data_IF_082456360117
#
_entry.id   IF_082456360117
#
_cell.length_a   1.000
_cell.length_b   1.000
_cell.length_c   1.000
_cell.angle_alpha   90.00
_cell.angle_beta   90.00
_cell.angle_gamma   90.00
#
_symmetry.space_group_name_H-M   'P 1'
#
loop_
_entity.id
_entity.type
_entity.pdbx_description
1 polymer ?
2 branched ?
3 branched ?
4 non-polymer ?
5 water ?
#
# COMPACT_ATOMS: atom_id res chain seq x y z
N UNK A 24 -20.16 -29.44 4.50
CA UNK A 24 -20.87 -28.33 5.12
C UNK A 24 -19.84 -27.29 5.43
N UNK A 25 -18.69 -27.44 4.79
CA UNK A 25 -17.52 -26.65 5.14
C UNK A 25 -17.79 -25.14 5.18
N UNK A 26 -17.00 -24.49 6.02
CA UNK A 26 -17.12 -23.08 6.27
C UNK A 26 -15.79 -22.71 6.85
N UNK A 27 -15.49 -21.42 6.87
CA UNK A 27 -14.39 -20.91 7.67
C UNK A 27 -15.09 -19.95 8.63
N UNK A 28 -14.49 -19.70 9.79
CA UNK A 28 -15.08 -18.77 10.74
C UNK A 28 -13.98 -18.06 11.50
N UNK A 29 -14.33 -16.99 12.21
CA UNK A 29 -13.33 -16.29 13.00
C UNK A 29 -13.93 -15.15 13.81
N UNK A 30 -13.07 -14.48 14.57
CA UNK A 30 -13.46 -13.34 15.39
C UNK A 30 -12.55 -12.17 15.10
N UNK A 31 -13.03 -11.21 14.31
CA UNK A 31 -12.25 -10.02 14.00
C UNK A 31 -12.32 -9.01 15.13
N UNK A 32 -11.18 -8.51 15.56
CA UNK A 32 -11.13 -7.50 16.61
C UNK A 32 -10.86 -6.13 16.02
N UNK A 33 -11.65 -5.13 16.42
CA UNK A 33 -11.41 -3.75 16.01
C UNK A 33 -11.74 -2.82 17.16
N UNK A 34 -10.72 -2.19 17.73
CA UNK A 34 -10.94 -1.35 18.89
C UNK A 34 -11.43 -2.23 20.00
N UNK A 35 -12.53 -1.83 20.64
CA UNK A 35 -13.07 -2.60 21.74
C UNK A 35 -14.11 -3.64 21.31
N UNK A 36 -14.31 -3.80 20.00
CA UNK A 36 -15.37 -4.67 19.51
C UNK A 36 -14.87 -5.97 18.85
N UNK A 37 -15.72 -6.99 18.87
CA UNK A 37 -15.38 -8.26 18.23
C UNK A 37 -16.46 -8.64 17.22
N UNK A 38 -16.06 -8.83 15.97
CA UNK A 38 -17.01 -9.23 14.92
C UNK A 38 -16.87 -10.73 14.63
N UNK A 39 -17.86 -11.52 15.04
CA UNK A 39 -17.87 -12.93 14.66
C UNK A 39 -18.28 -13.04 13.20
N UNK A 40 -17.64 -13.95 12.47
CA UNK A 40 -18.00 -14.14 11.08
C UNK A 40 -17.98 -15.61 10.67
N UNK A 41 -18.78 -15.93 9.66
CA UNK A 41 -18.99 -17.29 9.18
C UNK A 41 -19.05 -17.20 7.66
N UNK A 42 -18.15 -17.89 6.98
CA UNK A 42 -18.13 -17.90 5.52
C UNK A 42 -18.38 -19.31 5.05
N UNK A 43 -19.52 -19.52 4.41
CA UNK A 43 -19.90 -20.86 3.96
C UNK A 43 -19.43 -21.14 2.53
N UNK A 44 -18.94 -22.36 2.30
CA UNK A 44 -18.64 -22.77 0.94
C UNK A 44 -19.72 -23.74 0.47
N UNK A 45 -20.83 -23.76 1.19
CA UNK A 45 -21.94 -24.62 0.78
C UNK A 45 -23.22 -23.81 0.53
N UNK A 46 -24.34 -24.50 0.34
CA UNK A 46 -25.58 -23.84 -0.07
C UNK A 46 -26.27 -23.15 1.12
N UNK A 47 -25.63 -22.11 1.65
CA UNK A 47 -26.11 -21.46 2.86
C UNK A 47 -26.74 -20.12 2.58
N UNK A 48 -27.96 -19.92 3.08
CA UNK A 48 -28.66 -18.64 2.92
C UNK A 48 -28.93 -17.92 4.25
N UNK A 49 -28.79 -18.65 5.37
CA UNK A 49 -28.95 -18.03 6.70
C UNK A 49 -28.03 -18.66 7.75
N UNK A 50 -27.62 -17.87 8.74
CA UNK A 50 -26.74 -18.34 9.80
C UNK A 50 -27.14 -17.70 11.12
N UNK A 51 -27.36 -18.51 12.16
CA UNK A 51 -27.55 -17.99 13.50
C UNK A 51 -26.26 -18.17 14.28
N UNK A 52 -25.84 -17.16 15.05
CA UNK A 52 -24.72 -17.39 15.95
C UNK A 52 -25.23 -17.47 17.39
N UNK A 53 -24.64 -18.35 18.19
CA UNK A 53 -25.04 -18.58 19.57
C UNK A 53 -23.81 -18.38 20.42
N UNK A 54 -23.80 -17.35 21.25
CA UNK A 54 -22.58 -17.03 21.97
C UNK A 54 -22.81 -16.69 23.43
N UNK A 55 -21.76 -16.85 24.21
CA UNK A 55 -21.78 -16.47 25.61
C UNK A 55 -20.56 -15.62 25.88
N UNK A 56 -20.80 -14.45 26.46
CA UNK A 56 -19.71 -13.56 26.85
C UNK A 56 -19.51 -13.72 28.35
N UNK A 57 -18.30 -14.13 28.74
CA UNK A 57 -18.00 -14.53 30.12
C UNK A 57 -19.15 -15.28 30.80
N UNK A 58 -19.76 -16.21 30.05
CA UNK A 58 -20.80 -17.11 30.56
C UNK A 58 -22.14 -16.45 30.88
N UNK A 59 -22.46 -15.37 30.16
CA UNK A 59 -23.73 -14.70 30.37
C UNK A 59 -24.93 -15.39 29.73
N UNK A 60 -26.07 -14.71 29.78
CA UNK A 60 -27.28 -15.11 29.05
C UNK A 60 -26.91 -15.46 27.61
N UNK A 61 -27.32 -16.63 27.13
CA UNK A 61 -26.97 -16.99 25.76
C UNK A 61 -27.65 -16.06 24.77
N UNK A 62 -26.82 -15.45 23.93
CA UNK A 62 -27.31 -14.59 22.86
C UNK A 62 -27.45 -15.43 21.61
N UNK A 63 -28.61 -15.32 20.96
CA UNK A 63 -28.82 -16.00 19.71
C UNK A 63 -29.18 -14.97 18.66
N UNK A 64 -28.33 -14.83 17.66
CA UNK A 64 -28.49 -13.74 16.70
C UNK A 64 -28.47 -14.26 15.27
N UNK A 65 -29.49 -13.90 14.50
CA UNK A 65 -29.49 -14.08 13.06
C UNK A 65 -28.44 -13.13 12.47
N UNK A 66 -27.37 -13.69 11.92
CA UNK A 66 -26.26 -12.86 11.40
C UNK A 66 -26.63 -12.16 10.10
N UNK A 67 -26.04 -10.99 9.88
CA UNK A 67 -26.26 -10.25 8.64
C UNK A 67 -25.24 -10.67 7.59
N UNK A 68 -25.66 -10.75 6.33
CA UNK A 68 -24.74 -11.07 5.25
C UNK A 68 -23.99 -9.83 4.73
N UNK A 69 -22.66 -9.85 4.86
CA UNK A 69 -21.82 -8.80 4.29
C UNK A 69 -21.40 -9.23 2.88
N UNK A 70 -21.99 -8.59 1.88
CA UNK A 70 -21.79 -9.03 0.50
C UNK A 70 -20.34 -8.84 0.06
N UNK A 71 -19.78 -7.68 0.40
CA UNK A 71 -18.40 -7.38 0.04
C UNK A 71 -17.42 -8.45 0.52
N UNK A 72 -17.62 -8.90 1.76
CA UNK A 72 -16.73 -9.88 2.36
C UNK A 72 -17.24 -11.30 2.09
N UNK A 73 -18.42 -11.39 1.46
CA UNK A 73 -19.05 -12.67 1.15
C UNK A 73 -19.19 -13.58 2.38
N UNK A 74 -19.50 -13.00 3.52
CA UNK A 74 -19.61 -13.76 4.75
C UNK A 74 -20.65 -13.15 5.69
N UNK A 75 -21.21 -13.99 6.56
CA UNK A 75 -22.12 -13.47 7.57
C UNK A 75 -21.30 -12.88 8.71
N UNK A 76 -21.80 -11.79 9.29
CA UNK A 76 -21.06 -11.09 10.34
C UNK A 76 -22.00 -10.64 11.45
N UNK A 77 -21.51 -10.68 12.68
CA UNK A 77 -22.24 -10.08 13.79
C UNK A 77 -21.24 -9.41 14.71
N UNK A 78 -21.38 -8.11 14.91
CA UNK A 78 -20.43 -7.39 15.74
C UNK A 78 -20.92 -7.36 17.18
N UNK A 79 -20.08 -7.84 18.09
CA UNK A 79 -20.36 -7.72 19.52
C UNK A 79 -19.61 -6.52 20.08
N UNK A 80 -20.35 -5.55 20.61
CA UNK A 80 -19.75 -4.31 21.12
C UNK A 80 -19.05 -4.50 22.46
N UNK A 81 -17.93 -3.80 22.64
CA UNK A 81 -17.22 -3.74 23.93
C UNK A 81 -17.06 -5.13 24.54
N UNK A 82 -16.34 -6.00 23.81
CA UNK A 82 -16.12 -7.39 24.23
C UNK A 82 -14.76 -7.91 23.81
N UNK A 83 -13.91 -7.06 23.26
CA UNK A 83 -12.57 -7.46 22.85
C UNK A 83 -11.75 -7.94 24.05
N UNK A 84 -12.13 -7.47 25.24
CA UNK A 84 -11.42 -7.77 26.47
C UNK A 84 -11.98 -9.01 27.13
N UNK A 85 -13.05 -9.56 26.55
CA UNK A 85 -13.81 -10.62 27.20
C UNK A 85 -13.46 -11.99 26.61
N UNK A 86 -13.99 -13.02 27.26
CA UNK A 86 -13.92 -14.36 26.70
C UNK A 86 -15.28 -14.69 26.07
N UNK A 87 -15.24 -15.15 24.82
CA UNK A 87 -16.46 -15.44 24.08
C UNK A 87 -16.49 -16.89 23.62
N UNK A 88 -17.58 -17.57 23.93
CA UNK A 88 -17.78 -18.95 23.51
C UNK A 88 -18.95 -18.92 22.52
N UNK A 89 -18.71 -19.42 21.30
CA UNK A 89 -19.74 -19.35 20.25
C UNK A 89 -19.80 -20.56 19.33
N UNK A 90 -21.00 -20.84 18.82
CA UNK A 90 -21.13 -21.78 17.72
C UNK A 90 -22.19 -21.27 16.75
N UNK A 91 -22.23 -21.82 15.55
CA UNK A 91 -23.19 -21.36 14.56
C UNK A 91 -24.17 -22.45 14.18
N UNK A 92 -25.40 -22.04 13.86
CA UNK A 92 -26.34 -22.90 13.17
C UNK A 92 -26.54 -22.30 11.78
N UNK A 93 -26.42 -23.13 10.74
CA UNK A 93 -26.51 -22.65 9.37
C UNK A 93 -27.20 -23.69 8.52
N UNK A 94 -27.79 -23.29 7.39
CA UNK A 94 -28.39 -24.26 6.51
C UNK A 94 -27.42 -24.67 5.43
N UNK A 95 -27.62 -25.88 4.91
CA UNK A 95 -26.96 -26.31 3.69
C UNK A 95 -28.05 -26.95 2.86
N UNK A 96 -28.68 -26.15 2.01
CA UNK A 96 -29.93 -26.56 1.38
C UNK A 96 -31.01 -26.38 2.44
N UNK A 97 -31.97 -27.30 2.47
CA UNK A 97 -33.04 -27.26 3.48
C UNK A 97 -32.56 -27.52 4.93
N UNK A 98 -31.82 -28.62 5.15
CA UNK A 98 -31.52 -28.93 6.57
C UNK A 98 -30.54 -27.95 7.23
N UNK A 99 -30.61 -27.88 8.55
CA UNK A 99 -29.70 -27.05 9.33
C UNK A 99 -28.64 -27.88 10.03
N UNK A 100 -27.49 -27.26 10.27
CA UNK A 100 -26.35 -27.94 10.88
C UNK A 100 -25.76 -27.01 11.92
N UNK A 101 -25.20 -27.58 12.98
CA UNK A 101 -24.49 -26.80 13.99
C UNK A 101 -23.01 -27.04 13.81
N UNK A 102 -22.21 -26.05 14.17
CA UNK A 102 -20.77 -26.21 14.20
C UNK A 102 -20.39 -26.58 15.62
N UNK A 103 -19.13 -26.93 15.84
CA UNK A 103 -18.66 -27.13 17.21
C UNK A 103 -18.51 -25.78 17.88
N UNK A 104 -18.23 -25.78 19.18
CA UNK A 104 -18.13 -24.53 19.93
C UNK A 104 -16.73 -23.95 19.82
N UNK A 105 -16.63 -22.68 19.40
CA UNK A 105 -15.33 -22.02 19.28
C UNK A 105 -15.08 -21.05 20.43
N UNK A 106 -13.85 -20.56 20.52
CA UNK A 106 -13.46 -19.73 21.66
C UNK A 106 -12.70 -18.46 21.24
N UNK A 107 -13.11 -17.31 21.78
CA UNK A 107 -12.34 -16.07 21.69
C UNK A 107 -11.90 -15.75 23.13
N UNK A 108 -10.65 -15.33 23.34
CA UNK A 108 -9.67 -14.99 22.30
C UNK A 108 -9.03 -16.20 21.61
N UNK A 118 -3.77 -15.54 9.71
CA UNK A 118 -2.87 -14.41 9.95
C UNK A 118 -3.47 -13.09 9.43
N UNK A 119 -2.64 -12.05 9.43
CA UNK A 119 -2.99 -10.77 8.82
C UNK A 119 -2.05 -10.49 7.65
N UNK A 120 -1.44 -11.56 7.14
CA UNK A 120 -0.45 -11.46 6.08
C UNK A 120 -1.09 -11.20 4.74
N UNK A 121 -0.37 -10.52 3.86
CA UNK A 121 -0.89 -10.30 2.52
C UNK A 121 -1.05 -11.63 1.78
N UNK A 122 -0.32 -12.65 2.22
CA UNK A 122 -0.36 -13.94 1.55
C UNK A 122 -1.57 -14.77 2.00
N UNK A 123 -2.23 -14.33 3.06
CA UNK A 123 -3.32 -15.12 3.64
C UNK A 123 -4.63 -14.90 2.91
N UNK A 124 -4.69 -13.89 2.03
CA UNK A 124 -5.87 -13.69 1.20
C UNK A 124 -5.88 -14.76 0.11
N UNK A 125 -6.87 -15.66 0.15
CA UNK A 125 -6.93 -16.74 -0.84
C UNK A 125 -7.27 -16.19 -2.22
N UNK A 126 -6.58 -16.64 -3.26
CA UNK A 126 -6.82 -16.13 -4.61
C UNK A 126 -8.26 -16.40 -5.04
N UNK A 127 -8.79 -17.52 -4.57
CA UNK A 127 -10.16 -17.91 -4.87
C UNK A 127 -11.20 -16.90 -4.36
N UNK A 128 -10.79 -16.08 -3.39
CA UNK A 128 -11.71 -15.12 -2.79
C UNK A 128 -11.75 -13.78 -3.54
N UNK A 129 -10.89 -13.64 -4.54
CA UNK A 129 -10.84 -12.39 -5.30
C UNK A 129 -11.99 -12.33 -6.31
N UNK A 130 -12.83 -11.29 -6.21
CA UNK A 130 -13.96 -11.19 -7.14
C UNK A 130 -13.47 -10.90 -8.55
N UNK A 131 -14.17 -11.44 -9.55
CA UNK A 131 -13.84 -11.15 -10.96
C UNK A 131 -13.97 -9.67 -11.23
N UNK A 132 -12.92 -9.06 -11.81
CA UNK A 132 -12.93 -7.63 -12.13
C UNK A 132 -13.87 -7.34 -13.31
N UNK A 133 -14.26 -6.09 -13.48
CA UNK A 133 -15.04 -5.70 -14.60
C UNK A 133 -14.37 -4.74 -15.54
N UNK A 134 -14.82 -4.88 -16.77
CA UNK A 134 -14.30 -4.18 -17.92
C UNK A 134 -12.78 -4.16 -18.07
N UNK A 135 -12.11 -5.28 -18.23
CA UNK A 135 -10.65 -5.29 -18.27
C UNK A 135 -9.89 -4.67 -17.08
N UNK A 136 -10.57 -4.54 -15.98
CA UNK A 136 -9.99 -3.97 -14.79
C UNK A 136 -9.29 -4.94 -13.87
N UNK A 137 -9.13 -4.52 -12.62
CA UNK A 137 -8.51 -5.34 -11.60
C UNK A 137 -9.25 -5.08 -10.29
N UNK A 138 -9.54 -6.14 -9.55
CA UNK A 138 -10.14 -5.97 -8.24
C UNK A 138 -9.08 -5.51 -7.23
N UNK A 139 -9.35 -4.36 -6.61
CA UNK A 139 -8.39 -3.74 -5.69
C UNK A 139 -8.82 -3.88 -4.25
N UNK A 140 -7.94 -4.45 -3.42
CA UNK A 140 -8.19 -4.42 -1.98
C UNK A 140 -7.08 -3.66 -1.26
N UNK A 141 -7.47 -2.67 -0.48
CA UNK A 141 -6.51 -2.01 0.42
C UNK A 141 -6.71 -2.65 1.79
N UNK A 142 -5.65 -3.25 2.32
CA UNK A 142 -5.72 -4.13 3.46
C UNK A 142 -5.00 -3.51 4.65
N UNK A 143 -5.56 -3.69 5.85
CA UNK A 143 -4.96 -3.14 7.07
C UNK A 143 -3.98 -4.15 7.66
N UNK A 144 -2.69 -3.86 7.59
CA UNK A 144 -1.69 -4.75 8.16
C UNK A 144 -0.91 -4.09 9.28
N UNK A 145 -1.52 -3.11 9.95
CA UNK A 145 -0.80 -2.31 10.95
C UNK A 145 -0.72 -2.93 12.36
N UNK A 146 -1.23 -4.16 12.50
CA UNK A 146 -1.12 -4.89 13.75
C UNK A 146 -1.69 -4.16 14.95
N UNK A 147 -2.76 -3.39 14.75
CA UNK A 147 -3.41 -2.69 15.85
C UNK A 147 -3.02 -1.23 16.01
N UNK A 148 -2.05 -0.79 15.22
CA UNK A 148 -1.64 0.61 15.23
C UNK A 148 -2.80 1.54 14.84
N UNK A 149 -3.54 1.16 13.80
CA UNK A 149 -4.69 1.95 13.33
C UNK A 149 -5.83 0.99 13.01
N UNK A 150 -7.07 1.44 13.21
CA UNK A 150 -8.23 0.62 12.81
C UNK A 150 -8.53 0.87 11.33
N UNK A 151 -9.41 0.06 10.76
CA UNK A 151 -9.80 0.20 9.36
C UNK A 151 -10.36 1.56 9.04
N UNK A 152 -11.05 2.19 9.99
CA UNK A 152 -11.62 3.51 9.70
C UNK A 152 -10.66 4.66 9.95
N UNK A 153 -9.40 4.32 10.25
CA UNK A 153 -8.33 5.32 10.45
C UNK A 153 -7.25 5.25 9.35
N UNK A 154 -7.47 4.43 8.33
CA UNK A 154 -6.53 4.33 7.21
C UNK A 154 -7.26 4.76 5.94
N UNK A 155 -6.72 5.75 5.25
CA UNK A 155 -7.40 6.41 4.16
C UNK A 155 -6.70 6.07 2.87
N UNK A 156 -7.45 5.98 1.76
CA UNK A 156 -6.85 5.77 0.46
C UNK A 156 -7.59 6.53 -0.62
N UNK A 157 -6.89 6.85 -1.71
CA UNK A 157 -7.52 7.53 -2.82
C UNK A 157 -6.80 7.15 -4.09
N UNK A 158 -7.55 6.96 -5.17
CA UNK A 158 -6.93 6.67 -6.44
C UNK A 158 -7.16 7.87 -7.34
N UNK A 159 -6.08 8.40 -7.91
CA UNK A 159 -6.18 9.50 -8.85
C UNK A 159 -5.30 9.15 -10.07
N UNK A 160 -5.81 9.44 -11.27
CA UNK A 160 -5.07 9.18 -12.49
C UNK A 160 -5.85 9.67 -13.71
N UNK A 161 -5.34 9.37 -14.90
CA UNK A 161 -6.01 9.78 -16.11
C UNK A 161 -6.93 8.67 -16.61
N UNK A 162 -8.19 9.00 -16.85
CA UNK A 162 -9.10 8.07 -17.49
C UNK A 162 -8.79 8.06 -18.99
N UNK A 163 -8.40 6.89 -19.53
CA UNK A 163 -8.01 6.81 -20.94
C UNK A 163 -9.20 6.93 -21.88
N UNK A 164 -10.40 6.76 -21.35
CA UNK A 164 -11.61 6.92 -22.15
C UNK A 164 -11.63 8.31 -22.77
N UNK A 165 -11.35 9.34 -21.97
CA UNK A 165 -11.49 10.72 -22.42
C UNK A 165 -10.28 11.60 -22.11
N UNK A 166 -9.23 11.00 -21.54
CA UNK A 166 -8.03 11.73 -21.21
C UNK A 166 -8.18 12.69 -20.04
N UNK A 167 -9.26 12.53 -19.27
CA UNK A 167 -9.54 13.44 -18.16
C UNK A 167 -8.98 12.93 -16.81
N UNK A 168 -8.25 13.79 -16.10
CA UNK A 168 -7.80 13.48 -14.73
C UNK A 168 -9.01 13.21 -13.82
N UNK A 169 -8.95 12.11 -13.09
CA UNK A 169 -10.11 11.58 -12.40
C UNK A 169 -9.74 10.94 -11.08
N UNK A 170 -10.73 10.76 -10.20
CA UNK A 170 -10.54 9.97 -8.99
C UNK A 170 -11.51 8.81 -8.95
N UNK A 171 -11.17 7.77 -8.22
CA UNK A 171 -11.97 6.53 -8.21
C UNK A 171 -13.01 6.54 -7.09
N UNK A 172 -14.27 6.29 -7.41
CA UNK A 172 -15.26 6.12 -6.34
C UNK A 172 -15.39 4.65 -5.95
N UNK A 173 -16.26 4.37 -4.98
CA UNK A 173 -16.37 3.01 -4.46
C UNK A 173 -17.16 2.10 -5.40
N UNK A 174 -17.80 2.69 -6.40
CA UNK A 174 -18.52 1.91 -7.40
C UNK A 174 -17.56 1.52 -8.51
N UNK A 175 -16.31 1.96 -8.40
CA UNK A 175 -15.33 1.66 -9.42
C UNK A 175 -15.34 2.65 -10.56
N UNK A 176 -15.97 3.80 -10.34
CA UNK A 176 -16.13 4.76 -11.43
C UNK A 176 -15.06 5.84 -11.33
N UNK A 177 -14.45 6.19 -12.44
CA UNK A 177 -13.50 7.30 -12.46
C UNK A 177 -14.24 8.61 -12.67
N UNK A 178 -14.30 9.44 -11.63
CA UNK A 178 -15.03 10.71 -11.69
C UNK A 178 -14.06 11.85 -11.95
N UNK A 179 -14.41 12.77 -12.88
CA UNK A 179 -13.49 13.84 -13.27
C UNK A 179 -13.16 14.75 -12.08
N UNK A 180 -11.89 15.11 -11.89
CA UNK A 180 -11.56 16.11 -10.88
C UNK A 180 -11.56 17.50 -11.52
N UNK A 181 -11.57 18.53 -10.68
CA UNK A 181 -11.66 19.90 -11.17
C UNK A 181 -11.25 20.83 -10.04
N UNK A 182 -11.10 22.12 -10.33
CA UNK A 182 -10.82 23.10 -9.28
C UNK A 182 -12.02 23.24 -8.36
N UNK A 183 -13.23 23.17 -8.92
CA UNK A 183 -14.45 23.28 -8.12
C UNK A 183 -14.60 22.16 -7.10
N UNK A 184 -13.96 21.02 -7.38
CA UNK A 184 -14.09 19.85 -6.51
C UNK A 184 -13.53 20.16 -5.11
N UNK A 185 -12.53 21.04 -5.06
CA UNK A 185 -11.94 21.42 -3.77
C UNK A 185 -12.95 22.08 -2.82
N UNK A 186 -13.98 22.71 -3.40
CA UNK A 186 -14.97 23.44 -2.61
C UNK A 186 -16.36 22.81 -2.62
N UNK A 187 -16.51 21.71 -3.36
CA UNK A 187 -17.79 21.00 -3.43
C UNK A 187 -18.21 20.53 -2.03
N UNK A 188 -19.53 20.36 -1.81
CA UNK A 188 -19.99 19.85 -0.51
C UNK A 188 -19.26 18.55 -0.15
N UNK A 189 -18.81 18.42 1.08
CA UNK A 189 -18.07 17.24 1.49
C UNK A 189 -16.55 17.39 1.39
N UNK A 190 -16.10 18.50 0.82
CA UNK A 190 -14.66 18.77 0.70
C UNK A 190 -13.93 18.77 2.04
N UNK A 191 -12.63 18.55 2.00
CA UNK A 191 -11.83 18.58 3.22
C UNK A 191 -11.43 20.02 3.52
N UNK A 192 -10.98 20.26 4.75
CA UNK A 192 -10.48 21.57 5.14
C UNK A 192 -9.33 21.43 6.12
N UNK A 193 -8.24 22.16 5.89
CA UNK A 193 -7.16 22.24 6.87
C UNK A 193 -6.61 23.67 6.91
N UNK A 194 -6.52 24.23 8.12
CA UNK A 194 -6.13 25.63 8.31
C UNK A 194 -6.83 26.59 7.36
N UNK A 195 -8.16 26.46 7.27
CA UNK A 195 -8.98 27.38 6.49
C UNK A 195 -8.91 27.19 4.98
N UNK A 196 -8.22 26.15 4.54
CA UNK A 196 -8.07 25.92 3.10
C UNK A 196 -8.81 24.64 2.69
N UNK A 197 -9.52 24.71 1.57
CA UNK A 197 -10.33 23.60 1.08
C UNK A 197 -9.54 22.69 0.13
N UNK A 198 -9.72 21.39 0.31
CA UNK A 198 -9.08 20.41 -0.57
C UNK A 198 -10.07 19.35 -1.02
N UNK A 199 -9.89 18.86 -2.24
CA UNK A 199 -10.77 17.84 -2.79
C UNK A 199 -10.83 16.64 -1.86
N UNK A 200 -12.03 16.12 -1.63
CA UNK A 200 -12.15 14.90 -0.83
C UNK A 200 -12.32 13.69 -1.76
N UNK A 201 -11.19 13.06 -2.11
CA UNK A 201 -11.20 11.92 -3.04
C UNK A 201 -10.94 10.61 -2.32
N UNK A 202 -10.88 10.67 -0.98
CA UNK A 202 -10.35 9.56 -0.19
C UNK A 202 -11.46 8.65 0.34
N UNK A 203 -11.10 7.40 0.63
CA UNK A 203 -11.98 6.46 1.31
C UNK A 203 -11.24 5.86 2.51
N UNK A 204 -11.97 5.27 3.45
CA UNK A 204 -11.38 4.51 4.55
C UNK A 204 -11.37 3.03 4.20
N UNK A 205 -10.44 2.26 4.76
CA UNK A 205 -10.45 0.81 4.52
C UNK A 205 -11.81 0.22 4.91
N UNK A 206 -12.42 0.78 5.95
CA UNK A 206 -13.73 0.32 6.43
C UNK A 206 -14.87 0.58 5.43
N UNK A 207 -14.61 1.37 4.40
CA UNK A 207 -15.65 1.70 3.42
C UNK A 207 -15.82 0.62 2.35
N UNK A 208 -14.87 -0.30 2.25
CA UNK A 208 -14.91 -1.29 1.18
C UNK A 208 -13.96 -2.47 1.38
N UNK A 209 -14.36 -3.62 0.87
CA UNK A 209 -13.47 -4.78 0.81
C UNK A 209 -12.75 -4.82 -0.54
N UNK A 210 -13.51 -4.79 -1.62
CA UNK A 210 -12.96 -4.79 -2.96
C UNK A 210 -13.56 -3.62 -3.74
N UNK A 211 -12.73 -2.96 -4.55
CA UNK A 211 -13.21 -1.93 -5.48
C UNK A 211 -12.69 -2.28 -6.85
N UNK A 212 -13.50 -2.11 -7.89
CA UNK A 212 -13.01 -2.36 -9.23
C UNK A 212 -12.15 -1.20 -9.71
N UNK A 213 -10.90 -1.51 -10.07
CA UNK A 213 -9.99 -0.52 -10.64
C UNK A 213 -10.03 -0.70 -12.15
N UNK A 214 -10.63 0.25 -12.87
CA UNK A 214 -10.78 0.14 -14.32
C UNK A 214 -9.50 0.58 -15.00
N UNK A 215 -9.47 0.56 -16.32
CA UNK A 215 -8.28 1.04 -17.03
C UNK A 215 -7.99 2.49 -16.63
N UNK A 216 -6.72 2.79 -16.39
CA UNK A 216 -6.30 4.09 -15.87
C UNK A 216 -4.84 4.33 -16.29
N UNK A 217 -4.50 5.58 -16.63
CA UNK A 217 -3.12 5.92 -17.02
C UNK A 217 -2.42 6.74 -15.94
N UNK A 218 -1.16 6.43 -15.68
CA UNK A 218 -0.40 6.98 -14.55
C UNK A 218 -1.26 7.18 -13.28
N UNK A 219 -1.91 6.10 -12.86
CA UNK A 219 -2.69 6.15 -11.64
C UNK A 219 -1.78 6.12 -10.42
N UNK A 220 -2.26 6.71 -9.34
CA UNK A 220 -1.58 6.58 -8.06
C UNK A 220 -2.60 6.19 -7.02
N UNK A 221 -2.22 5.25 -6.15
CA UNK A 221 -3.05 4.90 -5.02
C UNK A 221 -2.38 5.53 -3.81
N UNK A 222 -2.89 6.68 -3.38
CA UNK A 222 -2.35 7.34 -2.20
C UNK A 222 -2.88 6.63 -0.96
N UNK A 223 -2.03 6.46 0.05
CA UNK A 223 -2.40 5.78 1.28
C UNK A 223 -1.94 6.69 2.41
N UNK A 224 -2.76 6.83 3.44
CA UNK A 224 -2.31 7.65 4.57
C UNK A 224 -2.96 7.16 5.86
N UNK A 225 -2.26 7.29 6.99
CA UNK A 225 -2.82 6.83 8.25
C UNK A 225 -3.23 8.01 9.15
N UNK A 226 -4.33 7.83 9.90
CA UNK A 226 -4.77 8.88 10.81
C UNK A 226 -5.64 9.95 10.16
N UNK A 227 -5.26 10.39 8.96
CA UNK A 227 -6.06 11.36 8.25
C UNK A 227 -5.93 11.15 6.74
N UNK A 228 -6.82 11.78 5.96
CA UNK A 228 -6.56 11.78 4.52
C UNK A 228 -5.42 12.75 4.21
N UNK A 229 -5.06 12.86 2.93
CA UNK A 229 -4.11 13.88 2.51
C UNK A 229 -4.88 15.11 2.11
N UNK A 230 -4.18 16.24 1.99
CA UNK A 230 -4.77 17.49 1.56
C UNK A 230 -4.06 17.96 0.31
N UNK A 231 -4.68 17.71 -0.85
CA UNK A 231 -4.07 17.94 -2.13
C UNK A 231 -5.07 18.70 -3.00
N UNK A 232 -4.61 19.81 -3.57
CA UNK A 232 -5.46 20.63 -4.44
C UNK A 232 -5.62 19.93 -5.79
N UNK A 233 -6.85 19.85 -6.27
CA UNK A 233 -7.08 19.36 -7.62
C UNK A 233 -7.33 20.51 -8.58
N UNK A 234 -7.05 20.29 -9.86
CA UNK A 234 -7.32 21.30 -10.87
C UNK A 234 -8.09 20.66 -12.01
N UNK A 235 -8.50 21.47 -12.99
CA UNK A 235 -9.23 20.96 -14.13
C UNK A 235 -8.35 20.03 -14.98
N UNK A 236 -7.03 20.17 -14.84
CA UNK A 236 -6.12 19.36 -15.64
C UNK A 236 -5.07 18.58 -14.85
N UNK A 237 -5.24 18.47 -13.54
CA UNK A 237 -4.33 17.69 -12.73
C UNK A 237 -4.50 17.96 -11.26
N UNK A 238 -3.46 17.67 -10.47
CA UNK A 238 -3.49 17.87 -9.03
C UNK A 238 -2.08 18.19 -8.56
N UNK A 239 -1.97 18.84 -7.40
CA UNK A 239 -0.67 19.11 -6.80
C UNK A 239 -0.47 18.24 -5.56
N UNK A 240 0.55 17.38 -5.61
CA UNK A 240 0.80 16.44 -4.53
C UNK A 240 1.60 17.05 -3.41
N UNK A 241 2.04 16.21 -2.45
CA UNK A 241 2.82 16.76 -1.34
C UNK A 241 4.17 17.29 -1.81
N UNK A 242 4.57 18.45 -1.30
CA UNK A 242 5.85 19.05 -1.65
C UNK A 242 6.71 18.97 -0.40
N UNK A 243 7.61 17.98 -0.35
CA UNK A 243 8.38 17.72 0.86
C UNK A 243 9.49 18.77 1.08
N UNK A 244 9.68 19.65 0.10
CA UNK A 244 10.64 20.73 0.23
C UNK A 244 10.02 21.98 0.87
N UNK A 245 8.70 21.95 1.10
CA UNK A 245 8.02 23.12 1.65
C UNK A 245 7.70 23.00 3.14
N UNK A 246 8.33 23.86 3.95
CA UNK A 246 8.11 23.80 5.40
C UNK A 246 6.62 23.84 5.80
N UNK A 247 5.79 24.51 5.02
CA UNK A 247 4.37 24.62 5.38
C UNK A 247 3.46 23.74 4.52
N UNK A 248 4.00 22.71 3.90
CA UNK A 248 3.12 21.81 3.15
C UNK A 248 2.13 21.18 4.12
N UNK A 249 0.85 21.17 3.75
CA UNK A 249 -0.17 20.61 4.66
C UNK A 249 0.02 19.13 4.93
N UNK A 250 0.89 18.46 4.17
CA UNK A 250 1.07 17.03 4.32
C UNK A 250 2.38 16.65 5.01
N UNK A 251 3.15 17.66 5.39
CA UNK A 251 4.45 17.41 6.02
C UNK A 251 4.29 16.59 7.30
N UNK A 252 3.25 16.88 8.07
CA UNK A 252 3.03 16.14 9.32
C UNK A 252 1.97 15.06 9.20
N UNK A 253 1.82 14.54 7.98
CA UNK A 253 0.90 13.44 7.69
C UNK A 253 1.73 12.25 7.24
N UNK A 254 1.41 11.06 7.75
CA UNK A 254 2.13 9.86 7.34
C UNK A 254 1.43 9.26 6.13
N UNK A 255 2.08 9.32 4.97
CA UNK A 255 1.47 8.88 3.73
C UNK A 255 2.48 8.15 2.87
N UNK A 256 1.97 7.43 1.87
CA UNK A 256 2.81 6.76 0.89
C UNK A 256 1.90 6.53 -0.30
N UNK A 257 2.37 5.82 -1.31
CA UNK A 257 1.52 5.51 -2.46
C UNK A 257 2.07 4.41 -3.33
N UNK A 258 1.18 3.80 -4.11
CA UNK A 258 1.65 2.87 -5.12
C UNK A 258 1.20 3.40 -6.47
N UNK A 259 1.97 3.05 -7.48
CA UNK A 259 1.72 3.59 -8.81
C UNK A 259 1.26 2.46 -9.71
N UNK A 260 0.32 2.73 -10.59
CA UNK A 260 -0.08 1.71 -11.55
C UNK A 260 -0.62 2.31 -12.83
N UNK A 261 -0.49 1.53 -13.89
CA UNK A 261 -1.20 1.80 -15.13
C UNK A 261 -1.95 0.51 -15.43
N UNK A 262 -3.22 0.63 -15.78
CA UNK A 262 -4.01 -0.52 -16.19
C UNK A 262 -4.49 -0.24 -17.61
N UNK A 263 -4.01 -1.01 -18.58
CA UNK A 263 -4.33 -0.76 -19.98
C UNK A 263 -4.64 -2.06 -20.72
N UNK A 264 -4.54 -2.03 -22.05
CA UNK A 264 -4.90 -3.20 -22.85
C UNK A 264 -3.91 -4.34 -22.61
N UNK A 265 -2.70 -4.01 -22.17
CA UNK A 265 -1.71 -5.04 -21.88
C UNK A 265 -1.70 -5.46 -20.41
N UNK A 266 -2.76 -5.10 -19.68
CA UNK A 266 -2.92 -5.61 -18.33
C UNK A 266 -2.53 -4.63 -17.22
N UNK A 267 -2.09 -5.18 -16.09
CA UNK A 267 -1.71 -4.35 -14.94
C UNK A 267 -0.21 -4.17 -14.95
N UNK A 268 0.25 -2.96 -14.63
CA UNK A 268 1.67 -2.67 -14.45
C UNK A 268 1.77 -1.72 -13.28
N UNK A 269 2.52 -2.09 -12.24
CA UNK A 269 2.54 -1.28 -11.04
C UNK A 269 3.70 -1.55 -10.11
N UNK A 270 3.89 -0.65 -9.14
CA UNK A 270 5.03 -0.73 -8.25
C UNK A 270 4.80 0.03 -6.95
N UNK A 271 5.54 -0.33 -5.91
CA UNK A 271 5.71 0.57 -4.76
C UNK A 271 6.94 1.41 -5.11
N UNK A 272 7.20 2.48 -4.36
CA UNK A 272 8.35 3.31 -4.70
C UNK A 272 8.92 4.07 -3.51
N UNK A 273 10.25 4.09 -3.39
CA UNK A 273 10.91 4.84 -2.33
C UNK A 273 11.77 5.90 -2.99
N UNK A 274 11.49 6.14 -4.27
CA UNK A 274 12.24 7.10 -5.06
C UNK A 274 12.15 8.53 -4.45
N UNK A 275 11.03 8.85 -3.83
CA UNK A 275 10.87 10.16 -3.20
C UNK A 275 10.96 10.14 -1.67
N UNK A 276 10.29 9.16 -1.06
CA UNK A 276 10.25 9.02 0.41
C UNK A 276 9.75 7.63 0.80
N UNK A 277 9.92 7.28 2.07
CA UNK A 277 9.29 6.10 2.66
C UNK A 277 8.34 6.57 3.75
N UNK A 278 7.09 6.12 3.72
CA UNK A 278 6.11 6.50 4.73
C UNK A 278 5.77 5.40 5.72
N UNK A 279 5.56 4.20 5.20
CA UNK A 279 5.31 3.03 6.04
C UNK A 279 5.53 1.79 5.16
N UNK A 280 5.71 0.60 5.77
CA UNK A 280 5.88 -0.62 4.97
C UNK A 280 4.65 -0.88 4.11
N UNK A 281 4.84 -1.27 2.86
CA UNK A 281 3.73 -1.60 1.95
C UNK A 281 4.04 -2.94 1.27
N UNK A 282 3.06 -3.83 1.16
CA UNK A 282 3.19 -5.00 0.31
C UNK A 282 2.15 -4.91 -0.81
N UNK A 283 2.51 -5.44 -1.98
CA UNK A 283 1.77 -5.22 -3.21
C UNK A 283 1.70 -6.57 -3.89
N UNK A 284 0.52 -7.21 -3.85
CA UNK A 284 0.38 -8.55 -4.39
C UNK A 284 -0.52 -8.54 -5.61
N UNK A 285 -0.04 -9.13 -6.70
CA UNK A 285 -0.76 -9.16 -7.97
C UNK A 285 -1.09 -10.60 -8.34
N UNK A 286 -2.36 -10.86 -8.65
CA UNK A 286 -2.82 -12.23 -8.93
C UNK A 286 -3.57 -12.20 -10.25
N UNK A 287 -3.29 -13.17 -11.13
CA UNK A 287 -3.91 -13.14 -12.46
C UNK A 287 -5.14 -14.02 -12.63
N UNK A 288 -5.82 -13.86 -13.75
CA UNK A 288 -7.04 -14.62 -14.02
C UNK A 288 -6.80 -16.12 -14.26
N UNK A 289 -5.73 -16.47 -14.97
CA UNK A 289 -5.47 -17.87 -15.32
C UNK A 289 -5.04 -18.72 -14.12
N UNK A 290 -4.58 -18.07 -13.06
CA UNK A 290 -4.18 -18.77 -11.86
C UNK A 290 -2.73 -19.24 -11.88
N UNK A 291 -1.94 -18.72 -12.81
CA UNK A 291 -0.53 -19.10 -12.85
C UNK A 291 0.42 -17.97 -12.40
N UNK A 292 -0.14 -16.79 -12.12
CA UNK A 292 0.67 -15.66 -11.67
C UNK A 292 0.15 -15.18 -10.31
N UNK A 293 1.03 -15.16 -9.32
CA UNK A 293 0.71 -14.69 -7.98
C UNK A 293 2.05 -14.24 -7.39
N UNK A 294 2.30 -12.93 -7.44
CA UNK A 294 3.58 -12.38 -7.00
C UNK A 294 3.36 -11.21 -6.03
N UNK A 295 4.32 -11.01 -5.13
CA UNK A 295 4.23 -9.94 -4.14
C UNK A 295 5.58 -9.25 -4.04
N UNK A 296 5.57 -7.91 -4.00
CA UNK A 296 6.79 -7.14 -3.75
C UNK A 296 6.54 -6.15 -2.61
N UNK A 297 7.61 -5.55 -2.07
CA UNK A 297 7.47 -4.62 -0.96
C UNK A 297 8.37 -4.92 0.23
N UNK A 298 8.25 -4.12 1.28
CA UNK A 298 9.02 -4.37 2.50
C UNK A 298 8.62 -5.74 3.05
N UNK A 299 9.57 -6.47 3.63
CA UNK A 299 9.25 -7.75 4.27
C UNK A 299 8.21 -7.52 5.35
N UNK A 300 7.27 -8.45 5.50
CA UNK A 300 6.20 -8.28 6.48
C UNK A 300 6.73 -8.33 7.90
N UNK A 301 7.92 -8.89 8.06
CA UNK A 301 8.51 -9.03 9.39
C UNK A 301 9.31 -7.78 9.78
N UNK A 302 9.45 -6.84 8.86
CA UNK A 302 10.07 -5.56 9.20
C UNK A 302 8.98 -4.69 9.82
N UNK A 303 9.30 -3.99 10.90
CA UNK A 303 8.35 -3.06 11.49
C UNK A 303 8.72 -1.64 11.08
N UNK A 304 7.76 -0.71 11.15
CA UNK A 304 8.06 0.67 10.78
C UNK A 304 9.12 1.22 11.73
N UNK A 305 8.96 1.01 13.03
CA UNK A 305 9.96 1.51 14.00
C UNK A 305 11.29 0.81 13.82
N UNK A 306 11.24 -0.48 13.49
CA UNK A 306 12.43 -1.24 13.15
C UNK A 306 13.20 -0.60 12.01
N UNK A 307 12.49 -0.24 10.96
CA UNK A 307 13.13 0.36 9.78
C UNK A 307 13.77 1.73 10.06
N UNK A 308 13.11 2.57 10.84
CA UNK A 308 13.70 3.86 11.21
C UNK A 308 14.96 3.63 12.02
N UNK A 309 14.91 2.67 12.95
CA UNK A 309 16.06 2.46 13.83
C UNK A 309 17.22 1.85 13.04
N UNK A 310 16.92 0.84 12.22
CA UNK A 310 17.95 0.22 11.39
C UNK A 310 18.52 1.22 10.38
N UNK A 311 17.69 2.11 9.86
CA UNK A 311 18.15 3.02 8.81
C UNK A 311 19.34 3.84 9.31
N UNK A 312 19.15 4.51 10.44
CA UNK A 312 20.19 5.38 11.00
C UNK A 312 21.49 4.62 11.40
N UNK A 313 21.37 3.32 11.69
CA UNK A 313 22.54 2.49 12.01
C UNK A 313 23.26 1.97 10.78
N UNK A 314 22.48 1.56 9.78
CA UNK A 314 23.03 0.88 8.60
C UNK A 314 23.68 1.79 7.56
N UNK A 315 23.10 2.95 7.29
CA UNK A 315 23.63 3.82 6.23
C UNK A 315 24.84 4.60 6.76
N UNK A 316 25.77 4.98 5.86
CA UNK A 316 26.93 5.80 6.23
C UNK A 316 26.46 7.17 6.71
N UNK A 317 27.33 7.89 7.41
CA UNK A 317 26.96 9.16 8.01
C UNK A 317 26.21 10.12 7.08
N UNK A 318 26.66 10.24 5.84
CA UNK A 318 26.05 11.23 4.96
C UNK A 318 24.55 11.01 4.71
N UNK A 319 24.08 9.79 4.89
CA UNK A 319 22.70 9.42 4.56
C UNK A 319 21.80 9.42 5.79
N UNK A 320 22.38 9.65 6.96
CA UNK A 320 21.65 9.45 8.22
C UNK A 320 20.52 10.44 8.43
N UNK A 321 20.77 11.71 8.15
CA UNK A 321 19.76 12.74 8.41
C UNK A 321 18.51 12.56 7.54
N UNK A 322 18.61 11.77 6.47
CA UNK A 322 17.43 11.45 5.65
C UNK A 322 16.39 10.76 6.50
N UNK A 323 16.85 10.12 7.58
CA UNK A 323 15.94 9.40 8.46
C UNK A 323 15.51 10.18 9.68
N UNK A 324 15.98 11.42 9.80
CA UNK A 324 15.66 12.21 11.00
C UNK A 324 14.97 13.54 10.69
N UNK A 325 15.35 14.18 9.59
CA UNK A 325 14.80 15.50 9.25
C UNK A 325 13.26 15.60 9.29
N UNK A 326 12.58 14.59 8.75
CA UNK A 326 11.11 14.59 8.79
C UNK A 326 10.55 13.37 9.50
N UNK A 327 11.35 12.81 10.41
CA UNK A 327 10.87 11.81 11.36
C UNK A 327 9.85 12.51 12.25
N UNK A 328 8.81 11.78 12.69
CA UNK A 328 8.56 10.35 12.45
C UNK A 328 7.65 10.12 11.26
N UNK A 329 7.46 11.15 10.43
CA UNK A 329 6.51 11.03 9.31
C UNK A 329 7.06 10.25 8.12
N UNK A 330 8.38 10.28 7.92
CA UNK A 330 8.96 9.65 6.74
C UNK A 330 10.48 9.60 6.78
N UNK A 331 11.06 8.74 5.94
CA UNK A 331 12.49 8.78 5.64
C UNK A 331 12.58 9.41 4.25
N UNK A 332 13.49 10.38 4.08
CA UNK A 332 13.51 11.14 2.83
C UNK A 332 14.46 10.51 1.83
N UNK A 333 14.18 10.65 0.53
CA UNK A 333 15.17 10.29 -0.48
C UNK A 333 16.32 11.31 -0.46
N UNK A 334 17.50 10.93 -1.01
CA UNK A 334 18.65 11.81 -0.85
C UNK A 334 18.49 13.23 -1.40
N UNK A 335 17.88 13.39 -2.58
CA UNK A 335 17.75 14.71 -3.20
C UNK A 335 16.72 15.60 -2.50
N UNK A 336 15.98 15.03 -1.53
CA UNK A 336 15.10 15.83 -0.68
C UNK A 336 15.88 16.22 0.59
N UNK A 337 17.12 15.76 0.69
CA UNK A 337 17.97 16.04 1.83
C UNK A 337 19.23 16.76 1.39
N UNK A 338 20.31 16.63 2.17
CA UNK A 338 21.54 17.40 1.96
C UNK A 338 22.38 16.98 0.74
N UNK A 339 21.86 16.10 -0.10
CA UNK A 339 22.55 15.74 -1.35
C UNK A 339 22.16 16.68 -2.47
N UNK A 340 21.15 17.51 -2.21
CA UNK A 340 20.65 18.44 -3.21
C UNK A 340 21.68 19.54 -3.50
N UNK A 341 21.49 20.24 -4.62
CA UNK A 341 22.39 21.33 -5.01
C UNK A 341 22.55 22.34 -3.87
N UNK A 342 23.80 22.63 -3.52
CA UNK A 342 24.05 23.52 -2.39
C UNK A 342 24.12 22.84 -1.03
N UNK A 343 23.62 21.61 -0.94
CA UNK A 343 23.62 20.88 0.33
C UNK A 343 25.00 20.47 0.79
N UNK A 344 25.08 19.96 2.02
CA UNK A 344 26.34 19.58 2.62
C UNK A 344 27.02 18.46 1.83
N UNK A 345 26.23 17.62 1.19
CA UNK A 345 26.77 16.46 0.46
C UNK A 345 26.49 16.56 -1.03
N UNK A 346 26.42 17.80 -1.53
CA UNK A 346 26.14 18.04 -2.95
C UNK A 346 27.23 17.48 -3.87
N UNK A 347 28.37 17.15 -3.30
CA UNK A 347 29.48 16.58 -4.08
C UNK A 347 29.84 15.18 -3.60
N UNK A 348 28.86 14.46 -3.08
CA UNK A 348 29.11 13.13 -2.51
C UNK A 348 29.81 12.17 -3.48
N UNK A 349 29.46 12.25 -4.76
CA UNK A 349 30.03 11.35 -5.78
C UNK A 349 31.33 11.86 -6.44
N UNK A 350 31.82 13.03 -5.99
CA UNK A 350 32.91 13.75 -6.67
C UNK A 350 34.10 12.95 -7.21
N UNK A 351 34.76 12.17 -6.36
CA UNK A 351 35.94 11.45 -6.85
C UNK A 351 35.63 10.31 -7.80
N UNK A 352 34.43 9.76 -7.66
CA UNK A 352 34.06 8.52 -8.33
C UNK A 352 33.76 8.69 -9.81
N UNK A 353 32.93 9.65 -10.17
CA UNK A 353 32.82 9.97 -11.59
C UNK A 353 32.85 11.48 -11.82
N UNK A 354 32.94 11.88 -13.08
CA UNK A 354 32.90 13.30 -13.44
C UNK A 354 31.44 13.77 -13.47
N UNK A 355 30.53 12.81 -13.44
CA UNK A 355 29.09 13.09 -13.50
C UNK A 355 28.56 13.55 -12.14
N UNK A 356 27.81 14.66 -12.12
CA UNK A 356 27.39 15.28 -10.86
C UNK A 356 26.54 14.37 -10.00
N UNK A 357 26.72 14.52 -8.68
CA UNK A 357 25.90 13.85 -7.68
C UNK A 357 24.42 13.97 -7.98
N UNK A 358 24.00 15.17 -8.41
CA UNK A 358 22.60 15.45 -8.68
C UNK A 358 22.11 14.72 -9.94
N UNK A 359 22.94 14.72 -10.98
CA UNK A 359 22.63 13.98 -12.20
C UNK A 359 22.42 12.50 -11.87
N UNK A 360 23.34 11.94 -11.09
CA UNK A 360 23.31 10.54 -10.70
C UNK A 360 22.05 10.18 -9.92
N UNK A 361 21.73 10.94 -8.88
CA UNK A 361 20.65 10.59 -7.97
C UNK A 361 19.27 10.69 -8.63
N UNK A 362 19.15 11.54 -9.65
CA UNK A 362 17.85 11.74 -10.30
C UNK A 362 17.77 11.18 -11.73
N UNK A 363 18.86 10.58 -12.20
CA UNK A 363 18.88 10.02 -13.55
C UNK A 363 18.57 11.09 -14.61
N UNK A 364 19.26 12.22 -14.54
CA UNK A 364 19.08 13.29 -15.51
C UNK A 364 20.44 13.73 -16.04
N UNK A 365 20.44 14.64 -17.01
CA UNK A 365 21.68 15.13 -17.58
C UNK A 365 22.63 14.07 -18.11
N UNK A 366 23.84 14.06 -17.58
CA UNK A 366 24.87 13.14 -18.03
C UNK A 366 24.61 11.73 -17.50
N UNK A 367 23.55 11.58 -16.71
CA UNK A 367 23.17 10.25 -16.24
C UNK A 367 21.74 9.92 -16.64
N UNK A 368 21.30 10.51 -17.75
CA UNK A 368 19.96 10.26 -18.29
C UNK A 368 19.82 8.84 -18.84
N UNK A 369 20.92 8.23 -19.25
CA UNK A 369 20.88 6.84 -19.69
C UNK A 369 20.67 5.93 -18.49
N UNK A 370 19.62 5.10 -18.55
CA UNK A 370 19.22 4.28 -17.40
C UNK A 370 20.35 3.40 -16.88
N UNK A 371 21.11 2.75 -17.77
CA UNK A 371 22.15 1.82 -17.33
C UNK A 371 23.31 2.56 -16.67
N UNK A 372 23.62 3.75 -17.18
CA UNK A 372 24.65 4.60 -16.60
C UNK A 372 24.26 5.05 -15.19
N UNK A 373 23.07 5.63 -15.09
CA UNK A 373 22.50 6.05 -13.81
C UNK A 373 22.52 4.92 -12.79
N UNK A 374 21.95 3.78 -13.19
CA UNK A 374 21.93 2.60 -12.33
C UNK A 374 23.31 2.19 -11.85
N UNK A 375 24.25 2.10 -12.78
CA UNK A 375 25.59 1.64 -12.43
C UNK A 375 26.28 2.60 -11.46
N UNK A 376 26.06 3.90 -11.67
CA UNK A 376 26.63 4.91 -10.78
C UNK A 376 26.06 4.80 -9.37
N UNK A 377 24.73 4.74 -9.25
CA UNK A 377 24.07 4.58 -7.95
C UNK A 377 24.56 3.33 -7.23
N UNK A 378 24.83 2.27 -8.00
CA UNK A 378 25.24 0.98 -7.43
C UNK A 378 26.74 0.84 -7.23
N UNK A 379 27.49 1.85 -7.65
CA UNK A 379 28.96 1.82 -7.61
C UNK A 379 29.54 0.61 -8.34
N UNK A 380 29.11 0.41 -9.57
CA UNK A 380 29.73 -0.60 -10.45
C UNK A 380 30.05 0.03 -11.80
N UNK A 381 29.86 1.35 -11.92
CA UNK A 381 30.05 2.06 -13.18
C UNK A 381 31.41 1.82 -13.84
N UNK A 382 32.48 1.78 -13.04
CA UNK A 382 33.82 1.62 -13.62
C UNK A 382 34.17 0.15 -13.87
N UNK A 383 33.18 -0.73 -13.77
CA UNK A 383 33.39 -2.16 -14.01
C UNK A 383 32.23 -2.73 -14.82
N UNK A 384 32.19 -2.43 -16.12
CA UNK A 384 31.06 -2.80 -16.99
C UNK A 384 30.65 -4.28 -16.89
N UNK A 385 31.60 -5.16 -16.57
CA UNK A 385 31.31 -6.57 -16.40
C UNK A 385 30.46 -6.84 -15.17
N UNK A 386 30.30 -5.81 -14.32
CA UNK A 386 29.58 -5.98 -13.06
C UNK A 386 28.25 -5.23 -13.03
N UNK A 387 27.90 -4.57 -14.13
CA UNK A 387 26.66 -3.77 -14.18
C UNK A 387 25.42 -4.60 -13.87
N UNK A 388 25.45 -5.89 -14.23
CA UNK A 388 24.30 -6.77 -14.03
C UNK A 388 24.55 -7.87 -13.01
N UNK A 389 25.53 -7.65 -12.14
CA UNK A 389 25.89 -8.64 -11.13
C UNK A 389 25.46 -8.14 -9.75
N UNK A 390 24.26 -8.54 -9.33
CA UNK A 390 23.65 -8.02 -8.10
C UNK A 390 24.54 -8.09 -6.86
N UNK A 391 25.33 -9.15 -6.74
CA UNK A 391 26.19 -9.29 -5.56
C UNK A 391 27.34 -8.26 -5.52
N UNK A 392 27.55 -7.55 -6.63
CA UNK A 392 28.59 -6.51 -6.61
C UNK A 392 28.04 -5.11 -6.35
N UNK A 393 26.72 -4.98 -6.30
CA UNK A 393 26.10 -3.67 -6.06
C UNK A 393 26.40 -3.12 -4.67
N UNK A 394 26.62 -1.81 -4.60
CA UNK A 394 26.79 -1.10 -3.32
C UNK A 394 27.94 -1.63 -2.45
N UNK A 395 29.02 -2.12 -3.06
CA UNK A 395 30.10 -2.73 -2.29
C UNK A 395 31.19 -1.75 -1.83
N UNK A 396 31.16 -0.54 -2.38
CA UNK A 396 32.07 0.51 -1.95
C UNK A 396 31.42 1.88 -2.11
N UNK A 397 31.95 2.86 -1.38
CA UNK A 397 31.47 4.23 -1.43
C UNK A 397 32.28 5.05 -2.45
N UNK A 398 31.67 6.09 -3.04
CA UNK A 398 30.28 6.53 -2.77
C UNK A 398 29.26 5.68 -3.52
N UNK A 399 28.09 5.50 -2.91
CA UNK A 399 26.99 4.77 -3.53
C UNK A 399 25.66 5.24 -2.96
N UNK A 400 24.56 4.88 -3.61
CA UNK A 400 23.26 5.24 -3.06
C UNK A 400 22.83 4.26 -1.96
N UNK A 401 23.27 4.53 -0.74
CA UNK A 401 23.02 3.63 0.39
C UNK A 401 21.59 3.70 0.90
N UNK A 402 20.91 4.79 0.56
CA UNK A 402 19.49 4.87 0.82
C UNK A 402 18.80 3.80 -0.02
N UNK A 403 19.17 3.72 -1.30
CA UNK A 403 18.58 2.73 -2.20
C UNK A 403 18.89 1.31 -1.74
N UNK A 404 20.14 1.11 -1.30
CA UNK A 404 20.58 -0.19 -0.81
C UNK A 404 19.72 -0.65 0.35
N UNK A 405 19.42 0.28 1.25
CA UNK A 405 18.61 -0.02 2.43
C UNK A 405 17.30 -0.69 2.04
N UNK A 406 16.60 -0.12 1.05
CA UNK A 406 15.29 -0.66 0.67
C UNK A 406 15.40 -2.05 0.05
N UNK A 407 16.44 -2.29 -0.73
CA UNK A 407 16.71 -3.65 -1.22
C UNK A 407 16.94 -4.64 -0.08
N UNK A 408 17.80 -4.28 0.87
CA UNK A 408 18.11 -5.17 2.00
C UNK A 408 16.88 -5.58 2.84
N UNK A 409 15.83 -4.76 2.84
CA UNK A 409 14.70 -5.02 3.75
C UNK A 409 13.40 -5.28 3.01
N UNK A 410 13.52 -5.63 1.73
CA UNK A 410 12.35 -5.88 0.89
C UNK A 410 12.29 -7.31 0.39
N UNK A 411 11.08 -7.75 0.07
CA UNK A 411 10.86 -9.09 -0.43
C UNK A 411 11.70 -9.33 -1.68
N UNK A 412 12.46 -10.43 -1.68
CA UNK A 412 13.28 -10.81 -2.82
C UNK A 412 14.34 -9.77 -3.18
N UNK A 413 14.66 -8.89 -2.23
CA UNK A 413 15.61 -7.81 -2.49
C UNK A 413 15.18 -6.85 -3.60
N UNK A 414 13.88 -6.78 -3.88
CA UNK A 414 13.36 -5.91 -4.95
C UNK A 414 12.82 -4.59 -4.39
N UNK A 415 13.25 -3.47 -4.97
CA UNK A 415 12.82 -2.17 -4.46
C UNK A 415 13.03 -1.08 -5.49
N UNK A 416 12.14 -0.09 -5.51
CA UNK A 416 12.42 1.10 -6.28
C UNK A 416 13.14 2.09 -5.36
N UNK A 417 14.45 1.88 -5.20
CA UNK A 417 15.26 2.72 -4.34
C UNK A 417 15.69 4.01 -4.99
N UNK A 418 15.83 3.99 -6.31
CA UNK A 418 16.12 5.21 -7.09
C UNK A 418 15.42 5.05 -8.42
N UNK A 419 15.38 6.12 -9.21
CA UNK A 419 14.50 6.19 -10.38
C UNK A 419 14.72 5.09 -11.41
N UNK A 420 15.95 4.63 -11.54
CA UNK A 420 16.27 3.60 -12.54
C UNK A 420 16.66 2.26 -11.93
N UNK A 421 16.04 1.93 -10.79
CA UNK A 421 16.32 0.67 -10.11
C UNK A 421 15.75 -0.51 -10.90
N UNK A 422 14.94 -0.22 -11.92
CA UNK A 422 14.38 -1.32 -12.71
C UNK A 422 15.42 -1.90 -13.69
N UNK A 423 16.58 -1.26 -13.76
CA UNK A 423 17.68 -1.77 -14.58
C UNK A 423 18.17 -3.07 -13.97
N UNK A 424 18.16 -4.14 -14.78
CA UNK A 424 18.49 -5.49 -14.33
C UNK A 424 17.44 -6.04 -13.34
N UNK A 425 16.21 -5.54 -13.48
CA UNK A 425 15.06 -6.14 -12.83
C UNK A 425 15.03 -6.05 -11.32
N UNK A 426 15.58 -4.97 -10.77
CA UNK A 426 15.75 -4.88 -9.32
C UNK A 426 14.63 -4.13 -8.60
N UNK A 427 13.67 -3.59 -9.36
CA UNK A 427 12.63 -2.74 -8.77
C UNK A 427 11.45 -3.54 -8.23
N UNK A 428 10.72 -2.97 -7.28
CA UNK A 428 9.50 -3.61 -6.77
C UNK A 428 8.39 -3.32 -7.76
N UNK A 429 8.51 -3.88 -8.96
CA UNK A 429 7.57 -3.63 -10.05
C UNK A 429 7.01 -4.94 -10.54
N UNK A 430 5.70 -4.98 -10.77
CA UNK A 430 5.07 -6.20 -11.26
C UNK A 430 4.11 -5.88 -12.40
N UNK A 431 3.97 -6.83 -13.33
CA UNK A 431 2.97 -6.69 -14.36
C UNK A 431 2.45 -8.05 -14.80
N UNK A 432 1.20 -8.09 -15.25
CA UNK A 432 0.64 -9.30 -15.83
C UNK A 432 -0.45 -8.92 -16.81
N UNK A 433 -0.57 -9.68 -17.89
CA UNK A 433 -1.50 -9.36 -18.97
C UNK A 433 -2.97 -9.61 -18.66
N UNK A 434 -3.25 -10.54 -17.75
CA UNK A 434 -4.63 -10.86 -17.38
C UNK A 434 -4.87 -10.71 -15.88
N UNK A 435 -4.81 -9.47 -15.37
CA UNK A 435 -4.85 -9.26 -13.93
C UNK A 435 -6.21 -9.63 -13.35
N UNK A 436 -6.22 -10.24 -12.17
CA UNK A 436 -7.51 -10.48 -11.51
C UNK A 436 -7.64 -9.56 -10.30
N UNK A 437 -6.64 -9.62 -9.43
CA UNK A 437 -6.68 -8.90 -8.17
C UNK A 437 -5.35 -8.25 -7.83
N UNK A 438 -5.45 -7.10 -7.18
CA UNK A 438 -4.30 -6.42 -6.61
C UNK A 438 -4.62 -6.19 -5.15
N UNK A 439 -3.76 -6.68 -4.26
CA UNK A 439 -3.93 -6.37 -2.86
C UNK A 439 -2.80 -5.46 -2.43
N UNK A 440 -3.14 -4.35 -1.77
CA UNK A 440 -2.14 -3.42 -1.25
C UNK A 440 -2.31 -3.30 0.25
N UNK A 441 -1.29 -3.74 0.98
CA UNK A 441 -1.38 -3.85 2.42
C UNK A 441 -0.55 -2.75 3.08
N UNK A 442 -1.18 -1.99 3.97
CA UNK A 442 -0.48 -0.98 4.77
C UNK A 442 0.09 -1.66 6.01
N UNK A 443 1.42 -1.79 6.04
CA UNK A 443 2.08 -2.51 7.13
C UNK A 443 2.51 -1.59 8.25
N UNK A 444 3.06 -2.14 9.33
CA UNK A 444 3.51 -1.32 10.45
C UNK A 444 4.43 -2.12 11.33
#
# INVERSE_FOLDING_TARGET
MGSSHHHHHHSSGLVPRGSHMASADFTQGADVSGNNVTLWFKSSVNTTWVDVHYKVNSGVQQNVRMSFNAGAARFEHTILTAAQAEIEYFFTYNNGVPAYDTTTFTYRSGQPDPEPSTNSIYSIPASSIPQPSEGGVSLKVMNGTGGAYTDDQIYWGVIGINPVNGKWSYLDLAGRLLPISSDLNNAPGHLTKDGINYANIYHKISDANWVNLPKIESGRLFLSVGSPLYMKTFDDGFAGPDLNNPTDPNLNIIFDFVAFTVDKDGYHGNTTRVDQFGFPIQHRLVNLAGNYDRTVGELESETRSGLFAKYVNEVPYEFKSLGTLQAPYRILSPMKGPFQEGGAYENYFAGYSSISTQDILLGVGEASNPEVCAALNRHVYTEPDNWNRVDQYYQAAPANYYAKFWHDHSIDGLAYGFCYDDVNGQAAYLEVGDPKGLIVRVGW
#
